data_IF_838836343360
#
_entry.id   IF_838836343360
#
_cell.length_a   1.000
_cell.length_b   1.000
_cell.length_c   1.000
_cell.angle_alpha   90.00
_cell.angle_beta   90.00
_cell.angle_gamma   90.00
#
_symmetry.space_group_name_H-M   'P 1'
#
loop_
_entity.id
_entity.type
_entity.pdbx_description
1 polymer ?
#
# COMPACT_ATOMS: atom_id res chain seq x y z
N UNK A 1 -8.58 -0.42 0.47
CA UNK A 1 -7.83 -0.58 1.48
C UNK A 1 -7.74 -0.69 2.58
N UNK A 2 -8.33 -1.46 3.66
CA UNK A 2 -9.17 -0.89 5.09
C UNK A 2 -8.01 -0.08 6.02
N UNK A 3 -7.33 0.95 6.08
CA UNK A 3 -6.85 1.96 7.15
C UNK A 3 -6.27 0.80 8.24
N UNK A 4 -7.32 0.27 8.31
CA UNK A 4 -7.35 -0.43 9.75
C UNK A 4 -6.34 -1.13 9.89
N UNK A 5 -5.73 -2.33 8.69
CA UNK A 5 -4.37 -2.86 8.79
C UNK A 5 -3.07 -2.41 9.23
N UNK A 6 -2.94 -1.41 8.62
CA UNK A 6 -1.48 -0.45 8.45
C UNK A 6 -1.84 0.25 10.30
N UNK A 7 -2.59 0.48 10.10
CA UNK A 7 -3.34 1.32 11.59
C UNK A 7 -2.78 0.24 12.81
N UNK A 8 -3.49 -1.61 12.68
CA UNK A 8 -2.89 -2.49 13.76
C UNK A 8 -1.86 -3.02 13.92
N UNK A 9 -0.72 -2.48 12.42
CA UNK A 9 0.52 -2.54 12.69
C UNK A 9 1.00 -1.56 12.83
N UNK A 10 0.69 -0.53 13.26
CA UNK A 10 1.14 0.53 14.36
C UNK A 10 2.44 1.78 13.15
N UNK A 11 1.89 1.77 11.77
CA UNK A 11 2.13 2.79 10.92
C UNK A 11 1.16 3.80 10.49
N UNK A 12 1.52 4.55 10.41
CA UNK A 12 0.93 5.94 9.67
C UNK A 12 0.85 6.01 8.00
N UNK A 13 -0.01 5.48 7.06
CA UNK A 13 0.25 5.22 5.57
C UNK A 13 -0.56 6.76 5.41
N UNK A 14 0.39 7.37 4.04
CA UNK A 14 -0.07 8.63 3.58
C UNK A 14 -0.87 7.80 2.49
N UNK A 15 -1.90 8.56 2.35
CA UNK A 15 -3.07 8.22 1.67
C UNK A 15 -3.22 8.94 0.06
N UNK A 16 -3.21 9.26 -0.74
CA UNK A 16 -3.15 9.33 -1.94
C UNK A 16 -4.85 9.28 -2.36
N UNK A 17 -5.71 9.70 -2.62
CA UNK A 17 -7.22 9.59 -3.51
C UNK A 17 -7.19 10.60 -4.78
N UNK A 18 -7.20 9.65 -5.53
CA UNK A 18 -6.88 9.83 -7.30
C UNK A 18 -8.14 9.68 -7.94
N UNK A 19 -9.02 9.75 -7.65
CA UNK A 19 -10.48 9.88 -8.01
C UNK A 19 -10.81 11.20 -8.15
N UNK A 20 -10.16 12.30 -7.41
CA UNK A 20 -10.10 13.80 -8.10
C UNK A 20 -9.20 14.36 -8.40
N UNK A 21 -8.06 13.35 -9.34
CA UNK A 21 -7.05 13.93 -9.73
C UNK A 21 -7.46 14.01 -10.99
N UNK A 22 -6.90 15.36 -11.77
CA UNK A 22 -6.72 15.57 -13.29
C UNK A 22 -6.77 14.43 -13.87
N UNK A 23 -5.22 13.38 -13.51
CA UNK A 23 -4.39 12.18 -14.29
C UNK A 23 -4.59 10.93 -13.71
N UNK A 24 -5.97 11.29 -13.40
CA UNK A 24 -6.00 9.59 -12.23
C UNK A 24 -6.31 8.63 -13.35
N UNK A 25 -6.51 8.48 -14.60
CA UNK A 25 -6.45 7.71 -15.50
C UNK A 25 -5.39 7.35 -15.84
N UNK A 26 -4.30 7.98 -16.09
CA UNK A 26 -3.05 8.05 -16.47
C UNK A 26 -1.86 7.48 -15.53
N UNK A 27 -2.77 7.90 -13.71
CA UNK A 27 -1.81 6.88 -13.21
C UNK A 27 -2.49 5.68 -12.70
N UNK A 28 -3.80 5.50 -13.37
CA UNK A 28 -4.00 4.01 -12.92
C UNK A 28 -3.74 2.87 -13.81
N UNK A 29 -3.08 3.35 -15.22
CA UNK A 29 -2.39 3.44 -16.07
C UNK A 29 -0.51 2.64 -15.73
N UNK A 30 -0.69 3.82 -15.44
CA UNK A 30 1.09 3.33 -14.78
C UNK A 30 1.06 2.80 -13.65
N UNK A 31 0.36 2.51 -12.54
CA UNK A 31 0.22 1.55 -11.88
C UNK A 31 -0.26 -0.10 -12.34
N UNK A 32 -0.96 0.35 -13.51
CA UNK A 32 -1.04 -1.50 -14.21
C UNK A 32 0.51 -1.75 -14.49
N UNK A 33 0.66 -0.61 -15.55
CA UNK A 33 2.31 -1.08 -16.28
C UNK A 33 3.45 -1.51 -15.23
N UNK A 34 3.22 -0.80 -14.10
CA UNK A 34 4.01 -1.49 -12.70
C UNK A 34 3.70 -2.61 -11.96
N UNK A 35 2.53 -3.62 -12.41
CA UNK A 35 2.26 -4.73 -12.12
C UNK A 35 1.16 -4.53 -10.81
N UNK A 36 0.43 -3.80 -10.83
CA UNK A 36 -0.67 -3.34 -9.83
C UNK A 36 -1.87 -3.99 -10.65
N UNK A 37 -2.45 -4.98 -10.64
CA UNK A 37 -3.27 -5.90 -11.49
C UNK A 37 -4.84 -4.64 -11.62
N UNK A 38 -5.21 -4.29 -10.21
CA UNK A 38 -6.63 -3.58 -10.27
C UNK A 38 -6.04 -2.18 -9.62
N UNK A 39 -4.86 -1.77 -10.63
CA UNK A 39 -4.89 -0.07 -10.19
C UNK A 39 -4.53 0.31 -8.65
N UNK A 40 -5.95 0.72 -8.03
CA UNK A 40 -6.25 0.88 -6.62
C UNK A 40 -6.57 -0.47 -5.90
N UNK A 41 -6.19 -0.64 -4.51
CA UNK A 41 -5.17 0.25 -4.12
C UNK A 41 -3.97 -0.05 -4.32
N UNK A 42 -3.48 1.02 -4.58
CA UNK A 42 -1.54 0.59 -4.93
C UNK A 42 -0.77 0.79 -3.61
N UNK A 43 -0.35 0.05 -2.91
CA UNK A 43 0.85 0.00 -1.71
C UNK A 43 1.97 0.66 -2.03
N UNK A 44 2.21 1.06 -1.73
CA UNK A 44 4.17 1.09 -1.95
C UNK A 44 4.71 1.49 -0.66
N UNK A 45 5.65 0.49 -0.32
CA UNK A 45 6.84 1.21 0.61
C UNK A 45 8.54 1.41 0.53
N UNK A 46 8.72 2.22 0.99
CA UNK A 46 9.81 2.56 0.68
C UNK A 46 9.91 3.01 -1.14
N UNK A 47 8.96 3.58 -1.05
CA UNK A 47 8.91 3.89 -3.21
C UNK A 47 9.03 2.61 -4.06
N UNK A 48 8.66 1.22 -3.67
CA UNK A 48 8.57 0.31 -3.90
C UNK A 48 7.06 -0.19 -3.89
N UNK A 49 6.82 -0.69 -5.20
CA UNK A 49 5.29 -1.60 -5.42
C UNK A 49 4.88 -2.61 -4.24
N UNK A 50 4.10 -2.81 -3.44
CA UNK A 50 3.79 -3.83 -2.71
C UNK A 50 2.89 -4.67 -3.56
N UNK A 51 1.84 -3.88 -3.81
CA UNK A 51 0.89 -4.86 -4.19
C UNK A 51 -0.76 -4.20 -3.84
N UNK A 52 -1.64 -4.84 -4.58
CA UNK A 52 -3.09 -4.18 -4.14
C UNK A 52 -3.02 -4.87 -2.79
N UNK A 53 -4.49 -4.99 -2.75
CA UNK A 53 -5.02 -5.23 -1.47
C UNK A 53 -4.60 -7.32 -1.09
N UNK A 54 -4.90 -7.52 -1.94
CA UNK A 54 -5.03 -8.75 -2.55
C UNK A 54 -3.21 -9.51 -2.04
N UNK A 55 -2.44 -8.77 -2.58
CA UNK A 55 -0.96 -8.83 -2.71
C UNK A 55 -0.31 -8.91 -0.56
N UNK A 56 -0.88 -7.16 -0.42
CA UNK A 56 -0.70 -7.20 0.81
C UNK A 56 -1.05 -8.09 2.03
N UNK A 57 -2.17 -8.39 1.94
CA UNK A 57 -2.80 -8.95 2.52
C UNK A 57 -2.04 -10.59 2.82
N UNK A 58 -1.95 -11.21 1.65
CA UNK A 58 -1.24 -12.59 1.19
C UNK A 58 0.53 -12.43 2.23
N UNK A 59 0.71 -10.87 1.83
CA UNK A 59 2.23 -10.90 2.80
C UNK A 59 1.89 -10.81 4.56
N UNK A 60 0.70 -10.52 4.92
CA UNK A 60 0.27 -9.96 6.14
C UNK A 60 0.43 -11.32 6.71
N UNK A 61 -0.28 -12.52 6.05
CA UNK A 61 -0.77 -13.64 6.04
C UNK A 61 0.13 -14.58 6.35
N UNK A 62 1.20 -14.50 5.79
CA UNK A 62 2.83 -14.93 5.63
C UNK A 62 3.72 -14.08 6.59
N UNK A 63 3.42 -13.44 7.38
CA UNK A 63 4.33 -12.40 8.04
C UNK A 63 5.35 -11.59 7.70
N UNK A 64 5.45 -12.14 6.04
CA UNK A 64 6.22 -11.37 5.17
C UNK A 64 6.39 -9.54 5.11
N UNK A 65 5.14 -9.64 5.32
CA UNK A 65 4.92 -7.81 5.53
C UNK A 65 5.32 -7.11 6.69
N UNK A 66 5.73 -7.70 7.70
CA UNK A 66 6.20 -7.05 8.65
C UNK A 66 7.45 -6.59 8.72
N UNK A 67 8.36 -7.57 8.46
CA UNK A 67 9.66 -6.55 7.98
C UNK A 67 9.97 -5.53 7.12
N UNK A 68 8.79 -5.33 6.15
CA UNK A 68 8.99 -4.22 5.40
C UNK A 68 8.35 -3.09 5.58
N UNK A 69 7.38 -3.11 6.78
CA UNK A 69 7.16 -1.83 7.43
C UNK A 69 7.33 -1.76 9.03
N UNK A 70 8.87 -2.70 9.33
CA UNK A 70 9.19 -2.51 10.92
C UNK A 70 9.88 -1.02 11.15
N UNK A 71 10.76 -0.62 10.07
CA UNK A 71 11.32 0.29 10.66
C UNK A 71 10.58 1.66 10.26
N UNK A 72 9.20 1.71 10.09
CA UNK A 72 7.83 2.54 9.94
C UNK A 72 7.46 2.73 10.75
N UNK A 73 7.45 1.56 12.12
CA UNK A 73 6.68 1.65 12.94
C UNK A 73 6.43 2.25 14.05
N UNK A 74 5.56 3.44 14.51
CA UNK A 74 5.55 4.21 15.98
C UNK A 74 5.70 3.31 17.08
N UNK A 75 6.57 2.97 17.36
CA UNK A 75 6.86 2.54 18.93
C UNK A 75 6.75 3.64 19.61
N UNK A 76 5.80 3.68 20.05
CA UNK A 76 5.49 4.68 21.46
C UNK A 76 6.26 3.91 22.72
N UNK A 77 7.07 4.55 23.23
CA UNK A 77 7.74 4.30 24.95
C UNK A 77 7.05 5.17 25.69
#
# INVERSE_FOLDING_TARGET
MDKILFRDLRVQPTIHEIDNDPDCREIEKALVRLGCANAVPAVFVSGKLVGSTNEVMSLHLSGSLVPLIKPYQSFHN
#
